data_IF_455689410805
#
_entry.id   IF_455689410805
#
_cell.length_a   1.000
_cell.length_b   1.000
_cell.length_c   1.000
_cell.angle_alpha   90.00
_cell.angle_beta   90.00
_cell.angle_gamma   90.00
#
_symmetry.space_group_name_H-M   'P 1'
#
loop_
_entity.id
_entity.type
_entity.pdbx_description
1 polymer ?
#
# COMPACT_ATOMS: atom_id res chain seq x y z
N UNK A 1 -22.80 -7.19 -16.96
CA UNK A 1 -21.36 -6.95 -17.32
C UNK A 1 -21.08 -5.54 -17.89
N UNK A 2 -20.51 -5.14 -17.08
CA UNK A 2 -20.62 -3.42 -17.50
C UNK A 2 -20.01 -3.24 -18.68
N UNK A 3 -20.65 -1.77 -19.35
CA UNK A 3 -20.06 -1.28 -20.45
C UNK A 3 -18.63 -0.78 -20.47
N UNK A 4 -17.77 -0.86 -21.05
CA UNK A 4 -16.59 0.10 -21.33
C UNK A 4 -16.15 0.92 -21.04
N UNK A 5 -17.37 2.14 -20.94
CA UNK A 5 -17.71 3.65 -20.42
C UNK A 5 -17.68 3.59 -19.48
N UNK A 6 -19.09 2.64 -18.90
CA UNK A 6 -18.77 2.10 -17.23
C UNK A 6 -17.83 1.83 -16.54
N UNK A 7 -16.85 1.47 -17.14
CA UNK A 7 -15.53 0.56 -16.50
C UNK A 7 -14.49 1.84 -16.27
N UNK A 8 -14.63 2.49 -17.71
CA UNK A 8 -13.54 3.89 -17.35
C UNK A 8 -14.07 5.08 -16.14
N UNK A 9 -15.61 5.04 -16.19
CA UNK A 9 -16.61 5.97 -15.68
C UNK A 9 -16.18 5.26 -13.64
N UNK A 10 -16.10 3.89 -13.63
CA UNK A 10 -16.13 3.69 -12.38
C UNK A 10 -14.33 4.16 -11.83
N UNK A 11 -13.65 4.01 -12.53
CA UNK A 11 -12.07 3.49 -12.76
C UNK A 11 -11.76 5.40 -12.19
N UNK A 12 -12.28 6.56 -13.13
CA UNK A 12 -12.11 7.87 -12.95
C UNK A 12 -12.46 8.17 -11.39
N UNK A 13 -13.73 7.82 -10.87
CA UNK A 13 -14.06 8.07 -10.24
C UNK A 13 -13.18 7.65 -8.31
N UNK A 14 -12.60 6.36 -8.68
CA UNK A 14 -11.89 5.88 -7.61
C UNK A 14 -10.34 6.05 -7.64
N UNK A 15 -9.66 6.73 -9.06
CA UNK A 15 -8.25 7.58 -9.07
C UNK A 15 -8.77 8.69 -8.70
N UNK A 16 -9.84 9.79 -8.83
CA UNK A 16 -9.58 10.99 -7.84
C UNK A 16 -9.63 10.87 -6.14
N UNK A 17 -10.46 9.89 -5.70
CA UNK A 17 -11.10 9.57 -4.75
C UNK A 17 -9.39 9.42 -3.96
N UNK A 18 -8.70 8.53 -4.66
CA UNK A 18 -7.20 8.10 -4.21
C UNK A 18 -6.69 9.23 -3.93
N UNK A 19 -6.40 9.63 -5.00
CA UNK A 19 -5.57 11.63 -4.87
C UNK A 19 -6.29 12.03 -3.40
N UNK A 20 -7.36 12.34 -3.39
CA UNK A 20 -8.24 13.19 -2.13
C UNK A 20 -7.26 12.81 -1.08
N UNK A 21 -7.55 11.35 -0.95
CA UNK A 21 -6.78 10.58 0.37
C UNK A 21 -5.71 10.81 0.71
N UNK A 22 -4.80 10.19 -0.48
CA UNK A 22 -3.63 10.11 -0.18
C UNK A 22 -2.45 12.02 0.01
N UNK A 23 -3.39 13.07 -0.44
CA UNK A 23 -3.44 14.27 -0.27
C UNK A 23 -3.66 14.93 1.41
N UNK A 24 -4.59 14.09 1.48
CA UNK A 24 -5.13 13.95 3.01
C UNK A 24 -4.08 13.64 4.04
N UNK A 25 -4.14 12.22 3.39
CA UNK A 25 -2.92 11.54 4.29
C UNK A 25 -1.24 11.95 4.42
N UNK A 26 -0.82 12.48 3.28
CA UNK A 26 0.12 13.00 3.37
C UNK A 26 0.15 14.52 4.48
N UNK A 27 -0.41 15.41 4.01
CA UNK A 27 -0.69 16.44 5.15
C UNK A 27 -0.93 16.04 6.71
N UNK A 28 -1.56 15.15 6.83
CA UNK A 28 -1.30 14.65 8.12
C UNK A 28 -0.42 14.17 8.75
N UNK A 29 0.66 13.20 7.73
CA UNK A 29 2.10 13.16 8.44
C UNK A 29 2.89 14.43 8.25
N UNK A 30 2.77 14.99 7.37
CA UNK A 30 3.93 16.27 7.08
C UNK A 30 3.66 16.90 8.31
N UNK A 31 4.40 16.83 9.28
CA UNK A 31 5.09 17.91 10.25
C UNK A 31 5.79 18.58 10.95
N UNK A 32 7.04 17.94 10.11
CA UNK A 32 8.37 18.52 9.92
C UNK A 32 8.77 19.31 8.38
N UNK A 33 9.47 20.03 8.38
CA UNK A 33 10.28 20.97 7.30
C UNK A 33 11.03 20.17 6.17
N UNK A 34 11.07 18.60 6.12
CA UNK A 34 11.82 17.88 5.88
C UNK A 34 11.09 17.26 4.19
N UNK A 35 11.96 16.89 3.47
CA UNK A 35 11.76 16.42 2.25
C UNK A 35 10.98 15.06 2.15
N UNK A 36 9.78 14.45 1.93
CA UNK A 36 9.03 13.05 2.27
C UNK A 36 9.87 12.18 0.86
N UNK A 37 9.70 10.83 1.79
CA UNK A 37 10.48 9.63 0.74
C UNK A 37 9.50 8.94 0.48
N UNK A 38 8.66 8.40 -0.78
CA UNK A 38 7.67 7.81 -0.89
C UNK A 38 8.24 6.65 -1.54
N UNK A 39 8.19 5.14 -1.43
CA UNK A 39 7.84 3.79 -2.24
C UNK A 39 6.42 3.89 -2.86
N UNK A 40 6.75 3.90 -4.17
CA UNK A 40 5.19 3.35 -4.45
C UNK A 40 5.60 2.09 -5.46
N UNK A 41 5.32 0.75 -4.74
CA UNK A 41 5.87 -0.99 -5.12
C UNK A 41 5.46 -1.29 -5.88
N UNK A 42 3.96 -0.71 -6.44
CA UNK A 42 3.05 -1.22 -7.74
C UNK A 42 2.47 -0.08 -8.37
N UNK A 43 3.58 0.65 -8.79
CA UNK A 43 3.19 1.99 -9.74
C UNK A 43 1.79 1.64 -10.93
N UNK A 44 2.20 0.75 -11.88
CA UNK A 44 1.12 0.05 -12.48
C UNK A 44 1.30 0.89 -13.83
N UNK A 45 0.47 0.68 -15.19
CA UNK A 45 0.74 1.68 -16.52
C UNK A 45 0.01 3.76 -15.96
N UNK A 46 -0.42 4.09 -14.84
CA UNK A 46 -0.57 4.98 -14.41
C UNK A 46 0.20 5.41 -13.25
N UNK A 47 1.30 5.91 -13.21
CA UNK A 47 2.38 6.19 -11.63
C UNK A 47 1.14 7.10 -10.94
N UNK A 48 1.06 6.66 -9.59
CA UNK A 48 -0.04 7.16 -9.16
C UNK A 48 0.54 8.44 -8.08
N UNK A 49 1.85 7.83 -7.63
CA UNK A 49 2.59 9.44 -6.98
C UNK A 49 3.43 9.78 -7.64
N UNK A 50 3.52 9.94 -8.90
CA UNK A 50 4.37 11.09 -9.52
C UNK A 50 4.05 12.57 -10.03
N UNK A 51 2.75 12.82 -9.58
CA UNK A 51 2.28 13.78 -9.48
C UNK A 51 2.51 14.63 -8.16
N UNK A 52 3.12 13.89 -7.19
CA UNK A 52 3.41 14.48 -6.15
C UNK A 52 5.32 14.08 -5.95
N UNK A 53 5.52 14.33 -6.96
CA UNK A 53 7.45 14.64 -6.95
C UNK A 53 7.50 16.08 -6.29
N UNK A 54 6.89 17.41 -6.84
CA UNK A 54 7.09 18.46 -6.65
C UNK A 54 7.53 18.40 -4.94
N UNK A 55 8.71 18.95 -4.69
CA UNK A 55 8.85 18.62 -3.11
C UNK A 55 9.19 17.43 -2.64
N UNK A 56 8.95 16.17 -3.07
CA UNK A 56 8.95 14.93 -2.33
C UNK A 56 9.81 14.16 -3.46
N UNK A 57 10.51 13.28 -2.45
CA UNK A 57 10.93 12.15 -3.29
C UNK A 57 10.16 10.51 -3.48
N UNK A 58 9.68 10.13 -5.11
CA UNK A 58 8.98 9.36 -4.90
C UNK A 58 10.14 8.49 -5.89
N UNK A 59 10.02 6.96 -5.12
CA UNK A 59 10.73 6.14 -6.29
C UNK A 59 9.26 5.12 -6.83
N UNK A 60 8.90 4.94 -7.93
CA UNK A 60 8.12 4.19 -8.22
C UNK A 60 8.78 2.65 -8.43
N UNK A 61 7.78 1.70 -8.59
CA UNK A 61 8.42 0.36 -9.13
C UNK A 61 7.32 -0.63 -9.60
N UNK A 62 7.29 -1.30 -10.82
CA UNK A 62 6.23 -2.06 -11.31
C UNK A 62 7.05 -3.24 -11.85
N UNK A 63 6.66 -4.32 -12.32
CA UNK A 63 7.76 -5.50 -13.29
C UNK A 63 7.23 -5.27 -14.62
N UNK A 64 6.06 -4.56 -14.74
CA UNK A 64 5.99 -4.27 -16.62
C UNK A 64 6.89 -3.60 -16.83
N UNK A 65 7.64 -3.62 -18.18
CA UNK A 65 8.98 -3.04 -18.30
C UNK A 65 7.90 -1.78 -19.31
N UNK A 66 7.03 -1.64 -19.88
CA UNK A 66 5.99 -0.85 -20.60
C UNK A 66 5.52 -0.07 -20.04
N UNK A 67 5.75 0.25 -18.54
CA UNK A 67 5.09 1.16 -17.65
C UNK A 67 6.18 2.57 -17.00
N UNK A 68 5.69 3.42 -16.62
CA UNK A 68 6.36 4.53 -16.37
C UNK A 68 6.98 4.37 -15.42
N UNK A 69 7.21 3.60 -14.58
CA UNK A 69 8.09 3.25 -13.71
C UNK A 69 9.55 3.76 -13.06
N UNK A 70 9.94 3.65 -12.25
CA UNK A 70 11.76 4.28 -12.09
C UNK A 70 12.23 2.99 -12.13
N UNK A 71 11.99 1.97 -11.54
CA UNK A 71 12.85 0.55 -11.55
C UNK A 71 11.29 -0.93 -11.72
N UNK A 72 11.88 -1.63 -12.00
CA UNK A 72 11.12 -3.10 -12.57
C UNK A 72 11.64 -4.01 -11.89
N UNK A 73 11.25 -4.03 -11.03
CA UNK A 73 11.08 -5.76 -10.09
C UNK A 73 9.86 -5.89 -9.53
N UNK A 74 10.61 -7.64 -9.06
CA UNK A 74 9.26 -8.18 -8.50
C UNK A 74 9.24 -7.09 -6.80
N UNK A 75 8.35 -6.55 -6.74
CA UNK A 75 8.29 -5.67 -5.38
C UNK A 75 8.57 -6.34 -4.42
N UNK A 76 8.07 -7.74 -4.41
CA UNK A 76 8.73 -9.07 -2.91
C UNK A 76 9.86 -8.48 -3.00
N UNK A 77 11.40 -8.18 -4.05
CA UNK A 77 12.79 -8.64 -4.02
C UNK A 77 13.03 -7.28 -4.14
N UNK A 78 12.32 -6.53 -4.80
CA UNK A 78 12.48 -4.91 -4.55
C UNK A 78 12.80 -4.49 -2.74
N UNK A 79 11.40 -4.74 -2.08
CA UNK A 79 11.58 -4.54 -1.05
C UNK A 79 12.00 -4.98 0.07
N UNK A 80 12.35 -6.53 -0.45
CA UNK A 80 14.27 -7.01 0.24
C UNK A 80 15.26 -6.50 0.32
N UNK A 81 15.85 -6.30 -0.82
CA UNK A 81 16.83 -5.38 -1.49
C UNK A 81 17.32 -4.46 -0.90
N UNK A 82 15.72 -3.30 -0.47
CA UNK A 82 15.88 -1.76 0.09
C UNK A 82 16.08 -1.85 1.67
N UNK A 83 15.47 -3.44 2.28
CA UNK A 83 15.42 -3.42 3.64
C UNK A 83 16.65 -3.85 4.42
N UNK A 84 17.25 -4.88 3.08
CA UNK A 84 18.93 -5.13 3.47
C UNK A 84 20.07 -4.19 3.06
N UNK A 85 19.71 -3.35 2.36
CA UNK A 85 20.74 -2.15 2.21
C UNK A 85 20.18 -0.65 3.21
N UNK A 86 19.13 -1.07 4.15
CA UNK A 86 19.36 0.08 5.01
C UNK A 86 18.43 1.38 4.44
N UNK A 87 17.67 1.45 3.42
CA UNK A 87 17.12 2.09 3.03
C UNK A 87 15.72 2.34 4.02
N UNK A 88 15.54 3.66 3.87
CA UNK A 88 13.82 4.20 4.54
C UNK A 88 13.16 5.36 4.08
N UNK A 89 12.06 4.82 4.23
CA UNK A 89 10.61 5.93 3.53
C UNK A 89 9.87 6.16 4.32
N UNK A 90 9.54 7.61 4.17
CA UNK A 90 8.25 7.71 5.33
C UNK A 90 7.26 7.61 4.89
N UNK A 91 6.87 6.70 3.24
CA UNK A 91 5.79 6.58 3.01
C UNK A 91 5.67 5.07 2.75
N UNK A 92 5.05 4.12 2.43
CA UNK A 92 5.38 2.89 1.10
C UNK A 92 3.92 2.84 1.11
N UNK A 93 3.76 2.74 -0.47
CA UNK A 93 1.92 2.19 -0.83
C UNK A 93 2.50 1.21 -1.45
N UNK A 94 1.46 -0.14 -0.81
CA UNK A 94 1.78 -1.42 -1.29
C UNK A 94 0.28 -1.51 -2.53
N UNK A 95 0.25 -1.08 -3.20
CA UNK A 95 -1.18 -1.11 -4.56
C UNK A 95 -0.69 -2.81 -5.19
N UNK A 96 -0.82 -3.69 -4.49
CA UNK A 96 -0.88 -4.97 -6.03
C UNK A 96 -1.88 -5.46 -6.40
N UNK A 97 -2.06 -6.03 -7.67
CA UNK A 97 -3.40 -6.59 -7.81
C UNK A 97 -4.11 -7.44 -6.72
N UNK A 98 -3.67 -7.97 -6.28
CA UNK A 98 -4.37 -9.45 -5.01
C UNK A 98 -4.07 -8.58 -4.10
N UNK A 99 -2.59 -8.80 -3.46
CA UNK A 99 -2.43 -8.63 -2.32
C UNK A 99 -1.18 -8.41 -1.86
N UNK A 100 -0.81 -7.47 -0.72
CA UNK A 100 0.17 -7.44 -0.07
C UNK A 100 1.06 -8.05 0.67
N UNK A 101 0.80 -9.48 0.73
CA UNK A 101 1.51 -9.84 2.09
C UNK A 101 2.69 -10.12 1.74
N UNK A 102 2.83 -10.82 0.63
CA UNK A 102 4.15 -10.74 0.43
C UNK A 102 5.75 -9.92 0.62
N UNK A 103 5.43 -8.67 0.60
CA UNK A 103 6.23 -7.72 0.62
C UNK A 103 5.99 -7.05 2.00
N UNK A 104 4.71 -7.18 2.91
CA UNK A 104 4.70 -6.47 4.14
C UNK A 104 5.55 -6.66 4.97
N UNK A 105 6.06 -7.77 5.66
CA UNK A 105 7.18 -7.97 6.41
C UNK A 105 8.58 -7.26 6.26
N UNK A 106 8.74 -6.76 5.40
CA UNK A 106 10.23 -6.20 4.56
C UNK A 106 10.00 -4.77 4.56
N UNK A 107 8.21 -4.29 4.07
CA UNK A 107 7.80 -2.54 3.78
C UNK A 107 7.38 -2.22 5.01
N UNK A 108 7.84 -3.35 5.76
CA UNK A 108 6.93 -2.68 7.24
C UNK A 108 7.87 -1.71 8.14
N UNK A 109 9.52 -2.47 8.10
CA UNK A 109 10.42 -2.89 8.41
C UNK A 109 11.57 -1.26 7.93
N UNK A 110 10.96 -0.53 6.46
CA UNK A 110 11.72 0.32 5.90
C UNK A 110 10.41 1.37 5.80
N UNK A 111 9.77 1.21 6.40
CA UNK A 111 8.01 2.27 6.39
C UNK A 111 8.40 3.49 8.03
N UNK A 112 8.83 4.58 7.74
CA UNK A 112 8.61 5.21 9.25
C UNK A 112 7.51 6.30 9.70
N UNK A 113 6.45 6.36 8.60
CA UNK A 113 5.35 7.14 8.74
C UNK A 113 4.31 6.74 8.43
N UNK A 114 3.88 6.52 7.27
CA UNK A 114 2.84 6.20 6.94
C UNK A 114 2.87 4.89 5.68
N UNK A 115 1.98 3.62 5.99
CA UNK A 115 2.04 2.74 5.25
C UNK A 115 0.57 2.55 4.53
N UNK A 116 0.48 2.47 3.38
CA UNK A 116 -0.99 2.27 2.33
C UNK A 116 -0.79 0.86 2.18
N UNK A 117 -1.94 0.19 2.23
CA UNK A 117 -2.20 -1.11 1.85
C UNK A 117 -3.82 -1.17 0.80
N UNK A 118 -3.79 -1.69 -0.59
CA UNK A 118 -4.20 -2.36 -1.22
C UNK A 118 -4.93 -3.29 -1.40
N UNK A 119 -6.16 -4.01 -1.28
CA UNK A 119 -6.42 -5.35 -0.96
C UNK A 119 -7.56 -5.03 -2.20
N UNK A 120 -7.54 -6.24 -3.58
CA UNK A 120 -7.96 -6.22 -4.37
C UNK A 120 -8.86 -7.91 -4.35
N UNK A 121 -9.73 -8.00 -5.48
CA UNK A 121 -10.59 -9.18 -5.95
C UNK A 121 -11.13 -10.26 -4.55
N UNK A 122 -12.19 -9.97 -4.31
CA UNK A 122 -13.04 -10.89 -3.39
C UNK A 122 -13.54 -12.27 -4.08
N UNK A 123 -13.39 -12.10 -4.96
CA UNK A 123 -14.38 -13.21 -6.22
C UNK A 123 -13.46 -14.53 -5.89
N UNK A 124 -13.77 -15.46 -5.63
CA UNK A 124 -13.24 -16.99 -5.27
C UNK A 124 -12.73 -16.95 -4.24
N UNK A 125 -12.71 -16.43 -3.35
CA UNK A 125 -11.70 -16.28 -2.28
C UNK A 125 -12.57 -16.29 -0.27
N UNK A 126 -13.98 -15.83 -0.83
CA UNK A 126 -15.32 -15.72 -0.08
C UNK A 126 -15.91 -17.60 0.28
N UNK A 127 -15.66 -18.43 -0.33
CA UNK A 127 -15.75 -19.33 -0.46
C UNK A 127 -14.33 -20.09 -0.56
N UNK A 128 -13.12 -19.82 0.17
CA UNK A 128 -12.33 -20.77 0.20
C UNK A 128 -11.19 -20.33 1.07
N UNK A 129 -11.48 -21.00 2.13
CA UNK A 129 -10.96 -20.91 3.47
C UNK A 129 -9.32 -20.73 3.51
N UNK A 130 -8.61 -21.90 2.59
CA UNK A 130 -6.99 -21.96 2.24
C UNK A 130 -6.57 -20.66 1.42
N UNK A 131 -7.41 -20.39 0.50
CA UNK A 131 -7.07 -18.90 -0.40
C UNK A 131 -7.03 -17.93 0.53
N UNK A 132 -8.11 -17.65 1.51
CA UNK A 132 -8.24 -16.22 2.11
C UNK A 132 -6.97 -16.70 3.01
N UNK A 133 -6.60 -17.68 3.70
CA UNK A 133 -5.48 -17.46 4.65
C UNK A 133 -4.26 -17.71 4.08
N UNK A 134 -4.03 -17.85 2.85
CA UNK A 134 -2.50 -17.80 1.80
C UNK A 134 -2.64 -16.48 1.73
N UNK A 135 -3.70 -15.66 0.52
CA UNK A 135 -3.37 -14.32 0.42
C UNK A 135 -3.89 -13.35 1.67
N UNK A 136 -4.77 -13.30 2.73
CA UNK A 136 -4.87 -12.36 3.88
C UNK A 136 -4.37 -12.59 5.09
N UNK A 137 -3.56 -13.89 5.31
CA UNK A 137 -3.40 -14.69 6.68
C UNK A 137 -4.72 -14.79 7.48
N UNK A 138 -5.73 -14.67 7.15
CA UNK A 138 -6.97 -15.08 7.85
C UNK A 138 -7.81 -15.80 6.89
N UNK A 139 -8.35 -17.12 7.81
CA UNK A 139 -9.01 -17.70 7.48
C UNK A 139 -10.62 -17.29 6.55
N UNK A 140 -11.23 -16.01 6.88
CA UNK A 140 -12.66 -15.88 6.51
C UNK A 140 -11.98 -14.58 6.55
N UNK A 141 -12.68 -14.10 5.22
CA UNK A 141 -12.66 -12.85 4.52
C UNK A 141 -13.40 -11.67 5.19
N UNK A 142 -12.43 -10.90 6.25
CA UNK A 142 -13.22 -10.09 7.12
C UNK A 142 -12.62 -8.75 7.23
N UNK A 143 -13.21 -8.15 6.71
CA UNK A 143 -11.66 -6.93 6.63
C UNK A 143 -10.90 -6.60 7.82
N UNK A 144 -12.13 -6.36 9.18
CA UNK A 144 -11.35 -5.69 9.95
C UNK A 144 -10.69 -7.32 10.76
N UNK A 145 -10.98 -8.32 10.96
CA UNK A 145 -9.92 -9.46 11.18
C UNK A 145 -8.81 -9.40 10.32
N UNK A 146 -8.39 -8.99 8.92
CA UNK A 146 -7.54 -8.69 7.87
C UNK A 146 -6.60 -7.36 8.61
N UNK A 147 -7.17 -6.47 8.98
CA UNK A 147 -6.61 -5.53 9.33
C UNK A 147 -5.89 -5.81 10.81
N UNK A 148 -6.67 -6.34 11.70
CA UNK A 148 -6.17 -6.46 13.06
C UNK A 148 -5.13 -7.57 13.17
N UNK A 149 -4.78 -8.32 11.55
CA UNK A 149 -3.51 -9.01 11.15
C UNK A 149 -2.27 -8.76 10.79
N UNK A 150 -2.78 -8.11 10.14
CA UNK A 150 -1.30 -6.78 9.79
C UNK A 150 -0.76 -6.12 11.02
N UNK A 151 -1.80 -5.51 12.38
CA UNK A 151 -1.16 -5.20 12.88
C UNK A 151 -0.81 -5.95 14.02
N UNK A 152 -1.07 -7.12 14.25
CA UNK A 152 -0.42 -8.32 14.78
C UNK A 152 0.73 -8.27 14.48
N UNK A 153 0.84 -8.38 13.19
CA UNK A 153 2.11 -8.87 12.67
C UNK A 153 3.26 -7.73 12.50
N UNK A 154 3.19 -5.97 11.90
CA UNK A 154 3.60 -5.67 12.57
C UNK A 154 4.09 -5.30 14.16
N UNK A 155 3.35 -5.45 14.88
CA UNK A 155 4.04 -5.37 16.38
C UNK A 155 5.14 -6.64 16.68
N UNK A 156 4.96 -7.79 15.76
CA UNK A 156 6.33 -8.35 15.95
C UNK A 156 7.79 -8.57 15.43
N UNK A 157 7.20 -7.09 14.67
CA UNK A 157 8.66 -6.21 14.31
C UNK A 157 8.84 -5.50 14.88
N UNK A 158 8.43 -4.95 16.21
CA UNK A 158 8.05 -3.79 17.15
C UNK A 158 7.62 -3.05 16.39
N UNK A 159 7.10 -2.40 15.05
CA UNK A 159 6.00 -1.29 14.78
C UNK A 159 5.01 -1.55 15.69
N UNK A 160 4.12 -0.16 15.82
CA UNK A 160 2.88 -0.16 16.29
C UNK A 160 2.64 0.51 14.92
N UNK A 161 0.98 -0.10 14.59
CA UNK A 161 0.53 0.76 13.37
C UNK A 161 -0.95 0.76 14.11
N UNK A 162 -1.30 2.20 13.51
CA UNK A 162 -2.69 2.53 14.01
C UNK A 162 -3.06 3.12 12.31
N UNK A 163 -4.74 2.59 12.61
CA UNK A 163 -5.51 2.38 11.32
C UNK A 163 -6.12 4.38 11.20
N UNK A 164 -5.13 5.15 10.12
CA UNK A 164 -5.67 6.73 9.91
C UNK A 164 -7.35 6.75 9.42
N UNK A 165 -7.25 5.80 8.04
CA UNK A 165 -8.47 5.40 7.43
C UNK A 165 -8.66 4.26 6.77
N UNK A 166 -9.64 3.82 6.52
CA UNK A 166 -10.28 2.76 5.71
C UNK A 166 -11.37 3.14 4.74
N UNK A 167 -11.13 2.86 3.42
CA UNK A 167 -12.08 3.27 2.02
C UNK A 167 -12.04 1.85 1.58
N UNK A 168 -13.35 1.84 1.19
CA UNK A 168 -14.11 0.26 0.34
C UNK A 168 -14.89 0.57 -0.67
N UNK A 169 -14.46 0.20 -1.81
CA UNK A 169 -15.07 0.03 -2.96
C UNK A 169 -15.54 -1.32 -3.37
N UNK A 170 -16.38 -1.13 -4.60
CA UNK A 170 -16.97 -2.25 -5.03
C UNK A 170 -16.09 -3.86 -4.95
N UNK A 171 -14.66 -3.51 -5.56
CA UNK A 171 -14.21 -4.86 -5.70
C UNK A 171 -12.60 -4.87 -4.96
N UNK A 172 -12.28 -3.52 -4.04
CA UNK A 172 -11.25 -3.30 -3.37
C UNK A 172 -11.32 -2.83 -2.60
N UNK A 173 -10.19 -2.70 -1.58
CA UNK A 173 -10.77 -2.10 -0.30
C UNK A 173 -8.99 -1.55 -0.14
N UNK A 174 -8.74 -0.53 1.01
CA UNK A 174 -7.83 0.40 1.05
C UNK A 174 -7.47 1.06 2.43
N UNK A 175 -6.42 0.49 3.01
CA UNK A 175 -6.32 1.36 4.01
C UNK A 175 -4.84 1.85 4.53
N UNK A 176 -4.72 3.36 5.19
CA UNK A 176 -3.86 4.04 5.59
C UNK A 176 -3.35 3.76 7.22
N UNK A 177 -2.44 3.40 7.37
CA UNK A 177 -1.74 3.05 8.80
C UNK A 177 -1.00 4.04 9.02
N UNK A 178 -1.00 4.85 9.91
CA UNK A 178 -0.23 5.75 10.58
C UNK A 178 0.96 4.89 11.22
N UNK A 179 2.23 4.47 11.15
CA UNK A 179 3.29 4.44 11.78
C UNK A 179 3.66 4.79 12.99
N UNK A 180 3.94 4.11 14.04
CA UNK A 180 4.01 4.70 14.84
C UNK A 180 5.34 3.97 15.65
N UNK A 181 6.57 4.57 14.78
CA UNK A 181 7.55 4.02 15.68
C UNK A 181 7.85 4.69 17.28
N UNK A 182 8.37 3.20 18.21
CA UNK A 182 8.76 3.83 19.65
C UNK A 182 9.55 5.15 19.29
N UNK A 183 9.04 5.49 20.22
CA UNK A 183 10.39 7.12 19.96
C UNK A 183 10.93 6.73 21.13
N UNK A 184 12.29 6.97 20.48
CA UNK A 184 13.78 6.71 20.57
C UNK A 184 13.58 7.14 22.41
N UNK A 185 13.37 6.72 23.23
CA UNK A 185 13.64 6.61 24.87
C UNK A 185 15.14 7.19 25.33
#
# INVERSE_FOLDING_TARGET
MLSLEQKMDYNKGHIEEKYNLNDKFLKYLEKEDRVMIILDAYSGSKPFWTKYEKGRVVLTNDTNKDYPAKLHFPAEDLVKVLYEKEYEFDVVDLDPFNTPMKCFDNAIKICNRGLIMTFGDKRGIISNKNLAKERYGCRVYDERKIIQHYIRRAKKFGVKLRVWKFVKWKMTWRVYFKVLTPSSL
#
